data_IF_445903478747
#
_entry.id   IF_445903478747
#
_cell.length_a   1.000
_cell.length_b   1.000
_cell.length_c   1.000
_cell.angle_alpha   90.00
_cell.angle_beta   90.00
_cell.angle_gamma   90.00
#
_symmetry.space_group_name_H-M   'P 1'
#
loop_
_entity.id
_entity.type
_entity.pdbx_description
1 polymer ?
#
# COMPACT_ATOMS: atom_id res chain seq x y z
N UNK A 1 -12.01 35.08 49.89
CA UNK A 1 -13.21 35.75 49.16
C UNK A 1 -12.86 35.04 47.46
N UNK A 2 -13.77 33.95 47.28
CA UNK A 2 -13.28 33.68 45.91
C UNK A 2 -13.64 35.00 44.71
N UNK A 3 -12.50 34.99 44.02
CA UNK A 3 -12.40 35.78 42.72
C UNK A 3 -13.14 34.92 41.48
N UNK A 4 -14.06 35.03 41.14
CA UNK A 4 -14.61 34.53 39.86
C UNK A 4 -14.45 34.98 38.27
N UNK A 5 -13.87 34.12 37.68
CA UNK A 5 -14.45 34.02 36.20
C UNK A 5 -15.29 34.77 35.64
N UNK A 6 -14.43 35.39 34.60
CA UNK A 6 -15.86 36.09 33.94
C UNK A 6 -14.71 36.51 32.38
N UNK A 7 -14.03 35.13 31.94
CA UNK A 7 -13.20 35.50 30.38
C UNK A 7 -14.22 34.58 29.75
N UNK A 8 -14.98 33.84 30.37
CA UNK A 8 -15.46 32.52 29.21
C UNK A 8 -16.22 32.64 28.03
N UNK A 9 -17.46 33.72 28.40
CA UNK A 9 -18.47 33.62 27.30
C UNK A 9 -18.49 34.02 26.27
N UNK A 10 -17.53 35.21 25.51
CA UNK A 10 -17.53 35.58 24.47
C UNK A 10 -16.80 34.91 23.46
N UNK A 11 -15.97 33.80 23.67
CA UNK A 11 -15.56 33.52 22.78
C UNK A 11 -16.72 31.95 21.91
N UNK A 12 -17.70 31.88 22.69
CA UNK A 12 -18.79 30.95 22.59
C UNK A 12 -19.75 31.54 21.52
N UNK A 13 -19.57 32.80 21.14
CA UNK A 13 -20.74 32.99 20.17
C UNK A 13 -20.45 33.33 18.87
N UNK A 14 -19.25 33.23 18.42
CA UNK A 14 -18.68 33.17 17.04
C UNK A 14 -18.78 32.15 16.55
N UNK A 15 -18.57 31.15 17.28
CA UNK A 15 -18.62 29.55 16.52
C UNK A 15 -19.78 29.35 15.86
N UNK A 16 -21.15 29.93 16.00
CA UNK A 16 -22.26 29.52 15.96
C UNK A 16 -22.82 30.05 14.61
N UNK A 17 -22.16 31.18 14.42
CA UNK A 17 -22.46 31.97 13.00
C UNK A 17 -21.75 31.68 11.53
N UNK A 18 -21.38 31.00 11.49
CA UNK A 18 -20.54 30.38 10.46
C UNK A 18 -20.80 28.85 10.19
N UNK A 19 -21.64 27.98 10.53
CA UNK A 19 -22.31 27.25 10.14
C UNK A 19 -24.07 27.46 9.73
N UNK A 20 -24.46 28.82 9.31
CA UNK A 20 -25.54 28.67 8.37
C UNK A 20 -25.39 28.89 7.16
N UNK A 21 -24.17 29.38 6.67
CA UNK A 21 -24.02 29.27 5.03
C UNK A 21 -23.48 28.46 3.70
N UNK A 22 -23.62 27.08 4.37
CA UNK A 22 -22.67 25.98 3.45
C UNK A 22 -23.77 25.18 3.09
N UNK A 23 -25.49 25.63 2.81
CA UNK A 23 -26.62 24.35 2.28
C UNK A 23 -27.15 25.05 1.37
N UNK A 24 -26.75 25.92 0.18
CA UNK A 24 -27.33 25.97 -0.95
C UNK A 24 -25.89 26.14 -2.10
N UNK A 25 -25.76 25.28 -2.62
CA UNK A 25 -25.07 25.29 -4.47
C UNK A 25 -25.20 23.70 -4.83
N UNK A 26 -26.06 22.82 -4.97
CA UNK A 26 -26.15 21.70 -5.45
C UNK A 26 -27.06 22.14 -6.92
N UNK A 27 -26.88 22.19 -7.90
CA UNK A 27 -27.78 21.37 -8.91
C UNK A 27 -26.73 20.47 -10.05
N UNK A 28 -27.17 19.29 -10.06
CA UNK A 28 -27.98 18.30 -10.32
C UNK A 28 -27.66 18.57 -12.56
N UNK A 29 -27.08 17.68 -12.74
CA UNK A 29 -27.35 16.95 -14.40
C UNK A 29 -28.48 17.16 -14.88
N UNK A 30 -28.69 18.13 -15.65
CA UNK A 30 -30.31 17.17 -17.17
C UNK A 30 -29.59 17.77 -18.37
N UNK A 31 -29.36 17.13 -19.40
CA UNK A 31 -29.53 16.67 -20.60
C UNK A 31 -30.97 17.53 -20.93
N UNK A 32 -29.95 18.64 -22.29
CA UNK A 32 -31.35 19.27 -23.03
C UNK A 32 -30.61 19.30 -24.78
N UNK A 33 -30.48 17.88 -25.49
CA UNK A 33 -31.00 17.96 -27.09
C UNK A 33 -31.07 19.25 -27.71
N UNK A 34 -29.71 19.33 -29.02
CA UNK A 34 -30.18 19.94 -30.08
C UNK A 34 -29.79 18.39 -30.80
N UNK A 35 -30.94 17.84 -31.31
CA UNK A 35 -31.38 16.88 -32.82
C UNK A 35 -30.57 17.78 -34.20
N UNK A 36 -29.64 16.90 -34.44
CA UNK A 36 -29.46 16.81 -36.14
C UNK A 36 -29.74 15.71 -36.56
N UNK A 37 -31.02 15.47 -37.39
CA UNK A 37 -31.48 14.25 -37.91
C UNK A 37 -30.44 14.25 -39.36
N UNK A 38 -30.38 13.03 -39.53
CA UNK A 38 -30.78 12.64 -41.49
C UNK A 38 -31.10 11.12 -41.10
N UNK A 39 -31.77 10.92 -41.86
CA UNK A 39 -32.72 9.07 -41.90
C UNK A 39 -32.76 8.73 -42.73
N UNK A 40 -32.17 7.45 -42.86
CA UNK A 40 -32.69 6.61 -44.02
C UNK A 40 -32.21 4.88 -43.56
N UNK A 41 -33.63 4.11 -43.40
CA UNK A 41 -34.87 3.92 -43.82
C UNK A 41 -35.30 2.46 -43.49
N UNK A 42 -36.18 2.51 -43.15
CA UNK A 42 -37.42 0.93 -43.33
C UNK A 42 -36.80 -0.27 -42.34
N UNK A 43 -37.49 -0.47 -41.21
CA UNK A 43 -37.60 -1.74 -40.90
C UNK A 43 -38.28 -2.69 -41.37
N UNK A 44 -38.51 -3.78 -41.53
CA UNK A 44 -39.69 -4.76 -41.24
C UNK A 44 -39.47 -6.10 -40.37
N UNK A 45 -39.84 -6.97 -39.39
CA UNK A 45 -39.70 -7.80 -38.43
C UNK A 45 -39.91 -8.97 -39.04
N UNK A 46 -39.95 -9.85 -38.95
CA UNK A 46 -40.46 -11.34 -38.81
C UNK A 46 -39.28 -12.26 -38.26
N UNK A 47 -39.41 -13.06 -37.37
CA UNK A 47 -38.78 -14.00 -36.13
C UNK A 47 -38.54 -15.50 -36.95
N UNK A 48 -37.56 -16.57 -36.93
CA UNK A 48 -37.98 -17.77 -36.44
C UNK A 48 -36.71 -18.36 -36.39
N UNK A 49 -35.67 -18.68 -35.57
CA UNK A 49 -35.68 -20.74 -35.05
C UNK A 49 -34.43 -21.02 -36.40
N UNK A 50 -33.48 -21.74 -35.21
CA UNK A 50 -32.64 -22.49 -35.89
C UNK A 50 -31.52 -22.49 -36.47
N UNK A 51 -30.30 -23.18 -35.92
CA UNK A 51 -29.40 -23.47 -36.93
C UNK A 51 -27.88 -24.26 -35.70
N UNK A 52 -27.90 -25.70 -35.27
CA UNK A 52 -27.39 -26.44 -35.51
C UNK A 52 -25.99 -27.02 -35.59
N UNK A 53 -25.62 -27.81 -34.81
CA UNK A 53 -24.12 -28.18 -35.51
C UNK A 53 -23.68 -29.25 -34.01
N UNK A 54 -24.53 -30.70 -33.40
CA UNK A 54 -24.30 -31.78 -34.00
C UNK A 54 -22.96 -32.37 -33.79
N UNK A 55 -22.86 -33.36 -32.84
CA UNK A 55 -22.35 -34.23 -32.17
C UNK A 55 -21.58 -35.20 -33.20
N UNK A 56 -20.33 -35.97 -32.36
CA UNK A 56 -20.43 -37.54 -32.63
C UNK A 56 -18.87 -37.74 -31.94
N UNK A 57 -19.59 -39.10 -31.04
CA UNK A 57 -18.55 -39.85 -30.43
C UNK A 57 -18.29 -41.38 -31.28
N UNK A 58 -17.58 -41.83 -30.54
CA UNK A 58 -16.86 -43.12 -30.39
C UNK A 58 -15.59 -43.41 -29.80
N UNK A 59 -15.87 -44.46 -28.50
CA UNK A 59 -16.11 -45.68 -28.04
C UNK A 59 -14.57 -46.67 -27.82
N UNK A 60 -13.98 -46.50 -27.28
CA UNK A 60 -14.00 -47.64 -25.91
C UNK A 60 -13.29 -48.95 -25.93
N UNK A 61 -12.29 -49.34 -25.57
CA UNK A 61 -12.62 -50.87 -24.56
C UNK A 61 -10.90 -51.09 -24.42
N UNK A 62 -10.27 -52.16 -23.48
CA UNK A 62 -10.59 -52.04 -22.17
C UNK A 62 -9.19 -52.40 -22.06
N UNK A 63 -8.66 -52.84 -20.60
CA UNK A 63 -8.39 -54.11 -19.78
C UNK A 63 -6.19 -53.31 -19.70
N UNK A 64 -5.78 -53.84 -18.07
CA UNK A 64 -5.66 -54.18 -16.80
C UNK A 64 -4.70 -54.14 -16.42
N UNK A 65 -4.88 -53.83 -14.96
CA UNK A 65 -3.24 -53.72 -13.90
C UNK A 65 -3.00 -54.66 -13.84
N UNK A 66 -1.75 -55.46 -12.62
CA UNK A 66 -1.91 -54.51 -11.76
C UNK A 66 -0.66 -53.96 -10.59
N UNK A 67 -0.48 -53.62 -9.27
CA UNK A 67 0.13 -53.75 -8.05
C UNK A 67 2.04 -53.21 -8.63
N UNK A 68 1.88 -52.52 -7.32
CA UNK A 68 2.94 -52.98 -6.42
C UNK A 68 2.93 -51.96 -5.25
N UNK A 69 3.33 -52.06 -3.86
CA UNK A 69 2.72 -51.31 -2.47
C UNK A 69 3.79 -51.16 -1.62
N UNK A 70 3.87 -49.68 -0.58
CA UNK A 70 4.32 -50.20 0.99
C UNK A 70 3.90 -47.94 1.52
N UNK A 71 3.51 -47.93 1.60
CA UNK A 71 3.18 -47.79 3.44
C UNK A 71 4.66 -47.67 4.03
N UNK A 72 4.86 -46.84 5.50
CA UNK A 72 4.10 -46.17 6.41
C UNK A 72 4.53 -45.19 7.06
N UNK A 73 4.05 -44.33 7.66
CA UNK A 73 3.85 -43.88 9.35
C UNK A 73 4.48 -42.01 9.83
N UNK A 74 3.22 -41.50 9.75
CA UNK A 74 3.29 -40.20 10.66
C UNK A 74 4.35 -40.43 12.34
N UNK A 75 5.23 -39.35 12.42
CA UNK A 75 4.78 -38.75 14.05
C UNK A 75 4.72 -37.34 13.75
N UNK A 76 3.38 -37.30 14.41
CA UNK A 76 2.63 -35.79 14.66
C UNK A 76 3.29 -35.78 15.98
N UNK A 77 4.01 -33.91 16.52
CA UNK A 77 3.64 -33.13 17.93
C UNK A 77 3.16 -32.02 17.24
N UNK A 78 2.18 -32.12 17.66
CA UNK A 78 1.40 -30.47 17.48
C UNK A 78 1.82 -29.83 19.01
N UNK A 79 0.88 -28.16 19.08
CA UNK A 79 0.65 -27.60 19.82
C UNK A 79 2.10 -26.97 20.42
N UNK A 80 2.26 -25.28 20.76
CA UNK A 80 0.82 -24.36 20.32
C UNK A 80 1.77 -23.01 20.80
N UNK A 81 1.38 -22.28 19.90
CA UNK A 81 0.93 -20.92 20.42
C UNK A 81 0.08 -20.05 19.18
N UNK A 82 -0.96 -19.45 18.97
CA UNK A 82 -1.61 -19.17 18.25
C UNK A 82 -1.31 -17.65 18.37
N UNK A 83 -0.43 -17.12 17.48
CA UNK A 83 0.00 -15.87 16.80
C UNK A 83 -0.40 -15.87 15.22
N UNK A 84 -0.87 -15.11 14.53
CA UNK A 84 -1.45 -15.44 13.36
C UNK A 84 0.16 -14.57 13.08
N UNK A 85 1.33 -15.54 12.72
CA UNK A 85 2.59 -15.16 12.08
C UNK A 85 2.25 -14.82 10.59
N UNK A 86 2.31 -13.34 10.63
CA UNK A 86 3.04 -12.82 9.39
C UNK A 86 4.18 -13.61 8.41
N UNK A 87 3.28 -14.28 7.43
CA UNK A 87 4.19 -15.22 6.71
C UNK A 87 5.55 -14.00 6.06
N UNK A 88 6.75 -14.50 6.92
CA UNK A 88 7.69 -13.61 6.81
C UNK A 88 8.87 -14.49 6.10
N UNK A 89 9.06 -14.11 4.30
CA UNK A 89 10.05 -15.43 3.40
C UNK A 89 11.34 -14.27 3.64
N UNK A 90 12.44 -15.24 4.43
CA UNK A 90 13.38 -13.82 4.32
C UNK A 90 14.47 -14.65 3.51
N UNK A 91 14.10 -15.50 2.66
CA UNK A 91 14.81 -16.17 1.79
C UNK A 91 15.57 -15.39 0.60
N UNK A 92 16.80 -15.26 0.65
CA UNK A 92 18.37 -14.74 0.26
C UNK A 92 17.80 -13.42 0.80
N UNK A 93 17.53 -12.69 2.08
CA UNK A 93 17.69 -11.51 2.67
C UNK A 93 19.16 -11.69 3.81
N UNK A 94 19.42 -10.80 4.19
CA UNK A 94 20.47 -10.56 5.51
C UNK A 94 19.57 -10.50 6.42
N UNK A 95 19.93 -11.29 7.37
CA UNK A 95 19.30 -11.70 9.18
C UNK A 95 19.11 -10.26 9.59
N UNK A 96 20.09 -9.57 9.25
CA UNK A 96 19.82 -7.74 9.90
C UNK A 96 20.90 -6.87 8.88
N UNK A 97 21.07 -5.71 9.15
CA UNK A 97 21.85 -4.61 9.09
C UNK A 97 23.00 -5.55 9.02
N UNK A 98 23.47 -5.83 9.71
CA UNK A 98 25.21 -6.34 10.40
C UNK A 98 25.96 -7.54 9.27
N UNK A 99 24.69 -7.94 8.67
CA UNK A 99 24.98 -9.15 7.95
C UNK A 99 24.63 -9.01 6.68
N UNK A 100 24.23 -7.44 6.52
CA UNK A 100 24.04 -6.88 5.02
C UNK A 100 25.50 -5.99 4.45
N UNK A 101 25.41 -5.86 3.33
CA UNK A 101 26.27 -5.19 2.47
C UNK A 101 26.14 -3.96 2.69
N UNK A 102 27.67 -3.33 2.94
CA UNK A 102 27.10 -1.71 3.53
C UNK A 102 27.37 -0.58 1.97
N UNK A 103 26.61 -1.27 0.64
CA UNK A 103 27.01 -0.48 -0.23
C UNK A 103 25.42 0.65 -0.63
N UNK A 104 24.49 -0.26 0.03
CA UNK A 104 22.70 0.62 0.18
C UNK A 104 22.51 -0.55 1.27
N UNK A 105 20.98 0.19 1.17
CA UNK A 105 20.13 -0.25 2.22
C UNK A 105 19.45 -1.85 2.18
N UNK A 106 19.31 -3.22 2.84
CA UNK A 106 19.25 -4.10 2.55
C UNK A 106 18.31 -4.40 3.14
N UNK A 107 16.67 -4.68 2.56
CA UNK A 107 15.66 -5.29 3.59
C UNK A 107 16.39 -6.32 4.42
N UNK A 108 15.85 -6.93 5.42
CA UNK A 108 15.90 -7.93 6.62
C UNK A 108 14.81 -9.04 6.38
N UNK A 109 13.24 -8.75 5.61
CA UNK A 109 12.43 -9.42 5.97
C UNK A 109 11.24 -8.73 4.50
N UNK A 110 10.61 -9.81 4.35
CA UNK A 110 9.58 -9.19 3.41
C UNK A 110 7.74 -9.78 4.11
N UNK A 111 7.42 -8.87 5.19
CA UNK A 111 5.94 -9.22 5.95
C UNK A 111 5.33 -9.44 5.05
N UNK A 112 3.96 -10.42 4.54
CA UNK A 112 2.85 -10.23 3.70
C UNK A 112 2.23 -9.60 4.51
N UNK A 113 1.31 -8.12 3.98
CA UNK A 113 0.13 -7.51 4.70
C UNK A 113 -1.03 -7.74 3.88
N UNK A 114 -2.07 -8.10 4.13
CA UNK A 114 -3.63 -7.25 3.77
C UNK A 114 -4.28 -6.39 3.66
N UNK A 115 -4.37 -5.77 2.96
CA UNK A 115 -5.13 -4.04 2.68
C UNK A 115 -6.59 -4.53 2.55
N UNK A 116 -7.31 -4.40 2.90
CA UNK A 116 -8.96 -4.22 2.59
C UNK A 116 -9.46 -3.13 2.87
N UNK A 117 -10.14 -2.60 1.57
CA UNK A 117 -11.30 -1.49 1.35
C UNK A 117 -12.38 -2.22 0.81
N UNK A 118 -13.65 -1.42 1.47
CA UNK A 118 -15.12 -1.82 1.34
C UNK A 118 -15.12 -1.40 0.27
N UNK A 119 -14.97 -0.81 -0.90
CA UNK A 119 -15.15 -0.15 -2.36
C UNK A 119 -14.84 -1.13 -3.07
N UNK A 120 -13.55 -1.43 -3.22
CA UNK A 120 -12.55 -1.75 -4.52
C UNK A 120 -12.04 -3.16 -4.12
N UNK A 121 -12.40 -4.00 -2.55
CA UNK A 121 -11.51 -5.36 -2.48
C UNK A 121 -10.53 -5.29 -1.89
N UNK A 122 -9.97 -5.81 -1.03
CA UNK A 122 -8.54 -5.81 -0.55
C UNK A 122 -7.14 -6.68 -1.38
N UNK A 123 -5.93 -5.98 -0.91
CA UNK A 123 -5.17 -6.06 -1.88
C UNK A 123 -3.94 -6.87 -1.15
N UNK A 124 -2.85 -7.87 -1.66
CA UNK A 124 -1.95 -8.29 -0.65
C UNK A 124 -0.85 -7.23 -1.05
N UNK A 125 0.35 -7.04 -0.13
CA UNK A 125 1.79 -6.25 -0.12
C UNK A 125 2.95 -7.24 0.21
N UNK A 126 3.74 -6.96 -0.24
CA UNK A 126 4.64 -7.55 0.57
C UNK A 126 5.50 -5.77 0.59
N UNK A 127 5.67 -6.18 2.49
CA UNK A 127 6.46 -4.84 3.05
C UNK A 127 7.91 -5.25 3.55
N UNK A 128 8.74 -4.75 2.88
CA UNK A 128 10.08 -4.60 3.62
C UNK A 128 10.37 -4.66 4.83
N UNK A 129 11.40 -5.35 5.62
CA UNK A 129 11.24 -4.70 7.42
C UNK A 129 13.32 -4.69 7.43
N UNK A 130 13.42 -4.08 7.91
CA UNK A 130 14.93 -3.32 8.02
C UNK A 130 15.26 -3.63 10.02
N UNK A 131 15.46 -5.04 9.90
CA UNK A 131 16.22 -5.04 11.77
C UNK A 131 17.65 -5.05 11.50
N UNK A 132 17.85 -4.03 12.62
CA UNK A 132 18.83 -3.14 12.92
C UNK A 132 19.83 -2.25 12.17
N UNK A 133 18.96 -1.43 11.50
CA UNK A 133 18.99 -0.37 10.33
C UNK A 133 18.84 0.75 11.65
N UNK A 134 19.71 1.31 12.05
CA UNK A 134 19.88 2.62 13.03
C UNK A 134 19.91 3.82 12.10
N UNK A 135 19.89 5.26 12.23
CA UNK A 135 20.09 6.18 11.91
C UNK A 135 21.83 6.57 11.43
N UNK A 136 22.79 5.96 12.94
CA UNK A 136 23.88 6.12 12.29
C UNK A 136 24.41 4.92 11.30
N UNK A 137 23.95 3.51 11.67
CA UNK A 137 24.05 2.79 10.57
C UNK A 137 23.63 3.47 8.91
N UNK A 138 22.61 4.06 8.69
CA UNK A 138 21.96 4.44 7.50
C UNK A 138 23.12 5.60 6.63
N UNK A 139 23.32 6.48 7.69
CA UNK A 139 24.25 7.27 7.44
C UNK A 139 25.48 7.42 7.11
N UNK A 140 26.30 5.96 7.59
CA UNK A 140 27.42 5.01 7.55
C UNK A 140 27.28 4.69 5.81
N UNK A 141 26.35 4.36 5.26
CA UNK A 141 26.13 3.98 4.08
C UNK A 141 25.53 4.61 2.91
N UNK A 142 25.09 5.74 3.22
CA UNK A 142 24.43 6.77 2.09
C UNK A 142 25.16 8.31 2.78
N UNK A 143 25.74 8.15 3.62
CA UNK A 143 26.09 9.68 4.00
C UNK A 143 25.20 10.57 4.80
N UNK A 144 25.60 11.60 4.93
CA UNK A 144 24.30 12.23 5.81
C UNK A 144 23.24 13.05 4.96
N UNK A 145 21.97 12.99 5.47
CA UNK A 145 20.92 13.70 5.20
C UNK A 145 21.36 15.03 3.99
N UNK A 146 20.33 15.18 3.08
CA UNK A 146 20.10 16.87 2.54
C UNK A 146 19.50 17.30 3.48
N UNK A 147 18.53 17.05 4.27
CA UNK A 147 17.10 17.80 5.26
C UNK A 147 17.13 16.76 5.99
N UNK A 148 16.50 16.79 7.12
CA UNK A 148 16.09 16.28 8.31
C UNK A 148 14.60 16.71 8.57
N UNK A 149 13.34 16.23 8.46
CA UNK A 149 12.36 16.80 9.39
C UNK A 149 11.78 15.76 10.61
N UNK A 150 11.23 16.23 11.56
CA UNK A 150 11.15 15.46 12.87
C UNK A 150 9.68 15.87 13.30
N UNK A 151 8.83 16.32 11.89
CA UNK A 151 7.59 16.75 12.07
C UNK A 151 6.62 16.55 11.06
N UNK A 152 6.50 15.08 10.99
CA UNK A 152 5.65 14.39 10.27
C UNK A 152 3.97 14.05 10.54
N UNK A 153 3.60 15.16 11.11
CA UNK A 153 1.96 14.64 12.10
C UNK A 153 1.86 16.38 11.19
N UNK A 154 3.08 17.10 11.29
CA UNK A 154 2.43 18.32 10.32
C UNK A 154 2.27 18.78 9.24
N UNK A 155 3.43 17.90 8.63
CA UNK A 155 3.81 17.33 7.28
C UNK A 155 2.82 16.13 6.05
N UNK A 156 2.39 15.40 6.87
CA UNK A 156 1.96 14.15 6.47
C UNK A 156 1.36 14.38 5.32
N UNK A 157 0.74 15.48 4.43
CA UNK A 157 -0.26 15.26 3.65
C UNK A 157 1.22 15.61 2.36
N UNK A 158 1.86 16.67 2.63
CA UNK A 158 2.77 16.76 1.59
C UNK A 158 3.75 16.13 1.85
N UNK A 159 4.44 15.03 2.55
CA UNK A 159 4.77 13.70 2.34
C UNK A 159 4.32 12.79 1.75
N UNK A 160 3.27 12.31 2.28
CA UNK A 160 2.72 11.66 0.92
C UNK A 160 2.33 11.21 -0.03
N UNK A 161 2.20 12.89 -1.06
CA UNK A 161 2.12 13.51 -2.41
C UNK A 161 3.44 13.28 -2.62
N UNK A 162 4.65 14.01 -2.05
CA UNK A 162 5.92 14.01 -2.42
C UNK A 162 6.50 12.27 -2.82
N UNK A 163 5.95 11.51 -2.02
CA UNK A 163 6.13 10.09 -1.62
C UNK A 163 5.63 9.30 -2.89
N UNK A 164 3.86 9.59 -3.04
CA UNK A 164 3.35 9.48 -4.49
C UNK A 164 3.93 9.72 -6.13
N UNK A 165 4.51 10.67 -5.49
CA UNK A 165 5.29 11.33 -6.99
C UNK A 165 6.74 10.70 -6.95
N UNK A 166 7.17 10.42 -6.14
CA UNK A 166 8.54 9.70 -6.10
C UNK A 166 8.06 8.51 -6.57
N UNK A 167 7.03 7.52 -6.42
CA UNK A 167 6.44 6.05 -6.52
C UNK A 167 6.53 6.03 -8.33
N UNK A 168 5.50 7.23 -8.67
CA UNK A 168 5.40 7.42 -9.67
C UNK A 168 6.26 7.46 -11.03
N UNK A 169 7.02 8.10 -10.48
CA UNK A 169 8.60 7.77 -11.28
C UNK A 169 9.52 6.94 -11.22
N UNK A 170 9.35 6.05 -10.78
CA UNK A 170 10.43 5.23 -10.26
C UNK A 170 9.45 3.99 -11.19
N UNK A 171 7.82 4.21 -11.01
CA UNK A 171 7.58 3.33 -11.94
C UNK A 171 7.52 3.51 -13.50
N UNK A 172 7.62 4.75 -13.37
CA UNK A 172 7.71 5.45 -14.89
C UNK A 172 9.57 5.07 -15.51
N UNK A 173 9.96 4.96 -14.60
CA UNK A 173 11.92 4.65 -15.18
C UNK A 173 12.05 3.01 -14.93
N UNK A 174 10.78 2.13 -14.72
CA UNK A 174 11.07 0.96 -14.96
C UNK A 174 11.29 0.58 -13.50
N UNK A 175 12.04 1.07 -12.39
CA UNK A 175 13.02 0.67 -11.65
C UNK A 175 12.39 -0.24 -10.74
N UNK A 176 11.08 0.09 -10.34
CA UNK A 176 9.74 -1.13 -9.59
C UNK A 176 8.96 -1.15 -10.38
N UNK A 177 7.89 -2.46 -9.97
CA UNK A 177 7.06 -2.27 -10.09
C UNK A 177 5.56 -1.83 -9.76
N UNK A 178 4.33 -1.51 -10.79
CA UNK A 178 3.40 -0.74 -10.25
C UNK A 178 2.44 -1.60 -8.90
N UNK A 179 2.90 -2.82 -8.78
CA UNK A 179 2.70 -3.37 -7.31
C UNK A 179 3.56 -3.38 -6.56
N UNK A 180 4.52 -3.36 -6.69
CA UNK A 180 5.75 -2.65 -5.54
C UNK A 180 5.19 -1.30 -5.06
N UNK A 181 5.02 0.06 -5.79
CA UNK A 181 4.56 1.14 -5.90
C UNK A 181 3.08 0.95 -5.23
N UNK A 182 2.65 0.49 -5.38
CA UNK A 182 1.53 0.30 -3.95
C UNK A 182 1.51 -0.11 -3.11
N UNK A 183 2.61 -1.09 -2.86
CA UNK A 183 3.14 -1.52 -1.56
C UNK A 183 3.22 -0.50 -0.55
N UNK A 184 4.57 -0.22 -1.31
CA UNK A 184 4.85 1.05 -0.84
C UNK A 184 4.36 2.71 -0.43
N UNK A 185 3.22 2.68 -1.27
CA UNK A 185 2.48 3.88 -0.84
C UNK A 185 1.59 2.95 0.17
N UNK A 186 0.82 2.03 0.17
CA UNK A 186 0.45 1.34 1.49
C UNK A 186 1.35 1.54 2.96
N UNK A 187 2.56 1.35 3.12
CA UNK A 187 3.43 1.60 4.43
C UNK A 187 3.70 2.88 4.46
N UNK A 188 3.61 3.93 3.55
CA UNK A 188 3.36 5.69 3.76
C UNK A 188 2.47 5.96 4.66
N UNK A 189 1.23 5.78 3.94
CA UNK A 189 -0.32 5.61 4.32
C UNK A 189 -0.21 5.25 6.01
N UNK A 190 -0.15 4.27 6.17
CA UNK A 190 -0.13 3.66 7.54
C UNK A 190 1.15 4.58 8.07
N UNK A 191 2.22 4.70 8.02
CA UNK A 191 2.98 5.47 8.93
C UNK A 191 2.18 7.19 9.00
N UNK A 192 1.85 8.04 8.05
CA UNK A 192 1.33 8.94 8.06
C UNK A 192 -0.31 9.10 8.85
N UNK A 193 -0.91 7.94 9.06
CA UNK A 193 -1.61 7.44 9.83
C UNK A 193 -1.50 7.40 11.84
N UNK A 194 -0.35 6.81 11.40
CA UNK A 194 0.32 6.59 12.75
C UNK A 194 0.95 7.55 13.48
N UNK A 195 1.38 8.61 12.85
CA UNK A 195 2.10 10.14 12.65
C UNK A 195 0.97 11.02 13.40
N UNK A 196 -0.40 11.12 13.32
CA UNK A 196 -1.76 11.84 13.76
C UNK A 196 -2.13 10.94 15.42
N UNK A 197 -1.14 10.02 15.52
CA UNK A 197 -1.56 9.29 17.12
C UNK A 197 -1.03 9.96 18.14
N UNK A 198 -0.15 10.79 17.55
CA UNK A 198 1.25 11.25 18.27
C UNK A 198 2.81 10.42 18.45
N UNK A 199 2.55 9.78 17.25
CA UNK A 199 3.92 9.02 17.12
C UNK A 199 4.96 9.93 16.28
N UNK A 200 6.25 10.11 16.91
CA UNK A 200 7.42 11.25 16.65
C UNK A 200 8.22 10.34 15.42
N UNK A 201 8.46 11.03 14.28
CA UNK A 201 9.16 9.88 13.22
C UNK A 201 10.35 11.22 12.86
N UNK A 202 11.52 10.68 12.72
CA UNK A 202 12.63 11.45 12.01
C UNK A 202 12.27 10.87 10.48
N UNK A 203 12.74 11.84 9.44
CA UNK A 203 12.49 11.68 8.03
C UNK A 203 14.14 12.29 7.54
N UNK A 204 14.97 11.25 6.79
CA UNK A 204 16.12 11.82 6.34
C UNK A 204 15.74 12.01 4.82
N UNK A 205 16.02 12.78 4.44
CA UNK A 205 15.89 13.36 2.80
C UNK A 205 16.67 12.88 2.30
N UNK A 206 17.36 12.60 0.70
CA UNK A 206 18.62 12.54 -0.53
C UNK A 206 17.97 12.91 -1.21
N UNK A 207 19.36 13.13 -2.42
CA UNK A 207 18.61 13.77 -3.57
C UNK A 207 17.57 14.45 -3.99
N UNK A 208 17.70 15.76 -3.81
CA UNK A 208 16.63 16.88 -3.57
C UNK A 208 15.05 16.06 -3.16
N UNK A 209 15.14 15.63 -2.27
CA UNK A 209 14.20 14.98 -1.13
C UNK A 209 13.56 13.88 -2.57
N UNK A 210 14.21 13.15 -3.50
CA UNK A 210 13.90 12.04 -4.16
C UNK A 210 14.05 10.57 -3.34
N UNK A 211 14.59 10.72 -2.33
CA UNK A 211 14.81 9.42 -1.65
C UNK A 211 14.18 9.82 0.06
N UNK A 212 13.47 9.10 0.62
CA UNK A 212 12.88 9.51 2.13
C UNK A 212 12.98 8.27 2.53
N UNK A 213 13.46 8.32 4.18
CA UNK A 213 14.03 7.47 4.99
C UNK A 213 13.72 8.10 6.09
N UNK A 214 12.31 7.18 6.69
CA UNK A 214 11.77 7.14 8.18
C UNK A 214 12.28 6.56 9.08
N UNK A 215 12.43 7.04 10.34
CA UNK A 215 12.76 6.10 11.70
C UNK A 215 12.21 6.86 12.56
N UNK A 216 11.84 5.13 13.46
CA UNK A 216 10.49 5.55 14.48
C UNK A 216 11.18 6.05 15.78
N UNK A 217 10.58 6.87 16.68
CA UNK A 217 10.75 7.88 17.83
C UNK A 217 12.09 6.93 18.23
N UNK A 218 12.55 5.23 18.45
CA UNK A 218 13.61 4.83 18.80
C UNK A 218 15.13 4.77 18.12
N UNK A 219 14.30 5.25 16.81
CA UNK A 219 15.67 5.34 15.74
C UNK A 219 15.52 4.12 14.87
N UNK A 220 14.86 3.51 15.04
CA UNK A 220 14.57 2.17 13.90
C UNK A 220 14.45 2.82 12.65
N UNK A 221 14.77 2.25 11.93
CA UNK A 221 14.34 2.25 10.26
C UNK A 221 12.94 1.69 10.38
N UNK A 222 12.33 2.23 9.42
CA UNK A 222 10.39 1.79 9.20
C UNK A 222 10.35 1.68 7.79
N UNK A 223 11.11 2.61 6.91
CA UNK A 223 10.44 3.39 5.38
C UNK A 223 11.90 3.44 4.72
N UNK A 224 11.58 3.01 3.47
CA UNK A 224 12.85 3.89 3.02
C UNK A 224 12.52 3.44 1.39
N UNK A 225 12.42 4.65 0.55
CA UNK A 225 11.87 4.87 -1.08
C UNK A 225 12.59 3.84 -1.47
N UNK A 226 11.39 3.10 -2.40
CA UNK A 226 12.30 2.28 -3.07
C UNK A 226 13.11 1.97 -4.12
N UNK A 227 13.66 3.06 -4.37
CA UNK A 227 14.91 3.06 -5.94
C UNK A 227 15.95 1.89 -5.26
N UNK A 228 15.94 1.04 -6.53
CA UNK A 228 17.19 0.23 -6.21
C UNK A 228 18.69 0.43 -6.06
N UNK A 229 18.76 1.69 -6.30
CA UNK A 229 20.37 2.63 -6.03
C UNK A 229 20.55 2.43 -4.83
N UNK A 230 19.15 2.61 -3.92
CA UNK A 230 19.37 2.89 -2.05
C UNK A 230 18.91 1.69 -1.67
N UNK A 231 18.07 0.96 -2.19
CA UNK A 231 16.96 -0.14 -1.48
C UNK A 231 17.45 -1.42 -2.23
N UNK A 232 17.65 -2.51 -1.49
CA UNK A 232 17.86 -3.85 -2.16
C UNK A 232 16.26 -4.46 -1.38
N UNK A 233 15.52 -5.11 -1.92
CA UNK A 233 14.32 -5.35 -1.70
C UNK A 233 13.94 -6.63 -3.03
N UNK A 234 12.78 -7.53 -2.09
CA UNK A 234 12.45 -9.03 -2.75
C UNK A 234 11.28 -8.72 -2.72
#
# INVERSE_FOLDING_TARGET
MKKRTLFSLFSLAAVLFLLSACRFLVPSNSDSTTRSSNSDKSGKKVSLKDSSSSSKQSSKSRSSSPSSSSSSRSSSKENSSSSKDIEKTTDGLPEDADHAKNDKIYATGNAKVYYQSYESGGFEAQIPEFKGYTQEKVKSILGEPEKISTDLASEYEAFQNKELENLKRLVQEQKISTEQARAFLAGVVDIAQASRLQNTYTIYSYKNEQISIIFSQEGELLYVTPDPDYLYFK
#
